data_IF_575841738373
#
_entry.id   IF_575841738373
#
_cell.length_a   1.000
_cell.length_b   1.000
_cell.length_c   1.000
_cell.angle_alpha   90.00
_cell.angle_beta   90.00
_cell.angle_gamma   90.00
#
_symmetry.space_group_name_H-M   'P 1'
#
loop_
_entity.id
_entity.type
_entity.pdbx_description
1 polymer ?
#
# COMPACT_ATOMS: atom_id res chain seq x y z
N UNK A 1 -31.44 -14.43 8.51
CA UNK A 1 -30.96 -14.11 7.67
C UNK A 1 -30.50 -12.86 8.48
N UNK A 2 -29.32 -12.68 8.85
CA UNK A 2 -28.53 -11.43 8.82
C UNK A 2 -28.30 -10.55 8.18
N UNK A 3 -28.98 -8.80 8.50
CA UNK A 3 -29.01 -8.16 7.42
C UNK A 3 -27.33 -8.07 8.07
N UNK A 4 -26.34 -8.06 7.03
CA UNK A 4 -25.14 -7.63 6.82
C UNK A 4 -24.65 -6.56 7.84
N UNK A 5 -24.62 -6.31 9.26
CA UNK A 5 -23.96 -4.94 9.12
C UNK A 5 -22.79 -4.42 8.25
N UNK A 6 -22.64 -3.45 7.46
CA UNK A 6 -21.97 -2.46 6.65
C UNK A 6 -20.84 -2.58 8.17
N UNK A 7 -19.84 -3.11 8.18
CA UNK A 7 -18.89 -2.62 8.54
C UNK A 7 -17.73 -1.62 8.48
N UNK A 8 -16.88 -1.24 8.90
CA UNK A 8 -16.15 -0.76 7.74
C UNK A 8 -15.45 -1.61 7.23
N UNK A 9 -15.42 -1.03 6.11
CA UNK A 9 -14.76 -2.27 5.14
C UNK A 9 -13.22 -2.50 5.64
N UNK A 10 -12.78 -3.72 5.48
CA UNK A 10 -11.56 -3.65 6.11
C UNK A 10 -10.81 -4.11 4.68
N UNK A 11 -9.91 -3.28 4.13
CA UNK A 11 -9.74 -3.58 3.12
C UNK A 11 -8.30 -4.51 3.31
N UNK A 12 -7.35 -4.58 3.72
CA UNK A 12 -6.78 -5.70 4.25
C UNK A 12 -7.62 -7.37 3.99
N UNK A 13 -8.68 -7.21 4.34
CA UNK A 13 -9.54 -8.42 4.43
C UNK A 13 -9.92 -9.10 3.37
N UNK A 14 -10.23 -8.14 2.23
CA UNK A 14 -10.79 -8.43 1.02
C UNK A 14 -10.35 -9.31 -0.16
N UNK A 15 -11.43 -10.35 -0.16
CA UNK A 15 -11.05 -11.75 -1.24
C UNK A 15 -10.57 -10.76 -2.33
N UNK A 16 -10.82 -9.47 -3.07
CA UNK A 16 -10.81 -9.18 -4.14
C UNK A 16 -9.23 -8.52 -4.37
N UNK A 17 -8.62 -8.29 -3.33
CA UNK A 17 -6.87 -7.96 -3.38
C UNK A 17 -6.08 -8.76 -2.50
N UNK A 18 -6.67 -10.07 -2.30
CA UNK A 18 -5.68 -11.23 -1.63
C UNK A 18 -4.82 -11.76 -2.50
N UNK A 19 -4.53 -11.44 -3.75
CA UNK A 19 -3.21 -11.51 -4.48
C UNK A 19 -2.95 -10.57 -5.24
N UNK A 20 -3.53 -9.03 -5.02
CA UNK A 20 -2.37 -8.09 -5.26
C UNK A 20 -1.36 -7.37 -4.60
N UNK A 21 -0.48 -6.99 -5.48
CA UNK A 21 0.47 -6.20 -3.99
C UNK A 21 1.52 -5.04 -5.42
N UNK A 22 1.94 -4.21 -4.55
CA UNK A 22 2.10 -2.79 -5.32
C UNK A 22 1.49 -2.10 -6.10
N UNK A 23 0.33 -2.18 -5.16
CA UNK A 23 -0.89 -1.32 -6.37
C UNK A 23 -1.45 0.25 -5.24
N UNK A 24 -1.64 0.83 -5.70
CA UNK A 24 -1.51 1.69 -4.64
C UNK A 24 -3.45 2.52 -4.96
N UNK A 25 -4.45 2.19 -3.68
CA UNK A 25 -5.59 2.17 -3.43
C UNK A 25 -6.36 3.78 -2.71
N UNK A 26 -7.38 4.30 -3.37
CA UNK A 26 -7.84 5.47 -2.11
C UNK A 26 -9.28 4.79 -2.92
N UNK A 27 -9.96 5.08 -1.82
CA UNK A 27 -11.10 4.40 -1.40
C UNK A 27 -11.56 3.12 -1.65
N UNK A 28 -10.50 2.15 -1.60
CA UNK A 28 -10.93 0.65 -1.87
C UNK A 28 -10.55 0.37 -3.45
N UNK A 29 -10.32 1.82 -4.36
CA UNK A 29 -10.56 1.25 -5.30
C UNK A 29 -8.74 1.62 -5.93
N UNK A 30 -8.44 1.34 -7.14
CA UNK A 30 -7.04 1.40 -7.66
C UNK A 30 -6.73 2.82 -7.95
N UNK A 31 -5.93 3.17 -7.32
CA UNK A 31 -5.82 4.76 -7.64
C UNK A 31 -4.21 5.46 -8.49
N UNK A 32 -3.99 6.27 -9.65
CA UNK A 32 -2.87 6.47 -10.21
C UNK A 32 -2.36 7.31 -9.22
N UNK A 33 -0.99 7.05 -9.53
CA UNK A 33 0.50 7.86 -8.12
C UNK A 33 1.42 8.74 -9.57
N UNK A 34 2.24 9.39 -8.77
CA UNK A 34 3.15 10.26 -9.26
C UNK A 34 3.69 9.68 -9.84
N UNK A 35 4.71 10.26 -11.45
CA UNK A 35 6.01 9.64 -11.49
C UNK A 35 7.01 9.04 -11.04
N UNK A 36 7.69 10.21 -9.56
CA UNK A 36 7.96 10.31 -8.71
C UNK A 36 7.82 8.78 -7.74
N UNK A 37 6.83 8.97 -7.28
CA UNK A 37 6.34 7.65 -6.20
C UNK A 37 6.45 6.27 -7.06
N UNK A 38 6.70 6.24 -8.54
CA UNK A 38 7.34 5.37 -9.50
C UNK A 38 8.71 4.83 -9.58
N UNK A 39 9.53 5.81 -9.00
CA UNK A 39 11.02 5.58 -9.17
C UNK A 39 11.34 5.02 -8.30
N UNK A 40 12.20 3.91 -8.41
CA UNK A 40 12.60 2.78 -7.91
C UNK A 40 14.21 3.06 -8.00
N UNK A 41 15.27 4.00 -8.49
CA UNK A 41 16.39 4.35 -7.69
C UNK A 41 16.22 5.62 -7.08
N UNK A 42 14.95 5.88 -6.83
CA UNK A 42 15.14 7.23 -5.50
C UNK A 42 14.60 6.14 -4.38
N UNK A 43 13.44 4.95 -4.43
CA UNK A 43 13.23 4.26 -3.79
C UNK A 43 14.34 3.20 -2.77
N UNK A 44 15.10 3.12 -3.77
CA UNK A 44 16.49 2.06 -2.90
C UNK A 44 17.24 2.95 -2.36
N UNK A 45 17.36 4.01 -2.75
CA UNK A 45 18.35 5.18 -2.20
C UNK A 45 17.71 5.58 -0.35
N UNK A 46 16.34 5.94 -0.38
CA UNK A 46 15.52 6.45 0.46
C UNK A 46 15.67 5.08 1.50
N UNK A 47 15.36 3.88 0.78
CA UNK A 47 15.78 2.87 1.82
C UNK A 47 17.06 2.88 2.70
N UNK A 48 17.95 2.41 2.12
CA UNK A 48 19.59 2.93 2.66
C UNK A 48 19.63 4.29 3.35
N UNK A 49 19.28 5.16 2.91
CA UNK A 49 19.23 6.64 3.65
C UNK A 49 18.42 5.94 5.14
N UNK A 50 17.18 5.76 5.09
CA UNK A 50 16.19 5.29 6.29
C UNK A 50 17.04 4.27 7.11
N UNK A 51 17.51 2.81 6.49
CA UNK A 51 18.45 2.38 7.58
C UNK A 51 19.59 2.60 8.02
N UNK A 52 20.37 3.74 7.95
CA UNK A 52 21.06 4.46 8.33
C UNK A 52 20.98 5.54 9.47
N UNK A 53 19.34 5.81 9.31
CA UNK A 53 18.85 7.05 10.28
C UNK A 53 18.61 6.21 11.26
N UNK A 54 17.82 4.86 10.93
CA UNK A 54 17.05 4.25 12.88
C UNK A 54 18.10 3.07 12.95
N UNK A 55 19.68 3.23 12.50
CA UNK A 55 20.70 2.55 13.47
C UNK A 55 20.64 0.85 12.54
N UNK A 56 19.79 0.77 11.29
CA UNK A 56 19.16 -0.61 11.27
C UNK A 56 20.49 -1.33 10.35
N UNK A 57 21.76 -0.81 10.10
CA UNK A 57 22.60 -0.96 8.77
C UNK A 57 23.66 -1.81 9.80
#
# INVERSE_FOLDING_TARGET
>A
MIKELKHPYIFAFSKEVENTSGEYFVDCKTAPTTPGAKNMEDADKLWEISKNLCNLN
#
